data_IF_101773844796
#
_entry.id   IF_101773844796
#
_cell.length_a   1.000
_cell.length_b   1.000
_cell.length_c   1.000
_cell.angle_alpha   90.00
_cell.angle_beta   90.00
_cell.angle_gamma   90.00
#
_symmetry.space_group_name_H-M   'P 1'
#
loop_
_entity.id
_entity.type
_entity.pdbx_description
1 polymer ?
#
# COMPACT_ATOMS: atom_id res chain seq x y z
N UNK A 1 -18.28 -10.30 16.72
CA UNK A 1 -17.04 -10.51 16.09
C UNK A 1 -17.01 -10.39 14.49
N UNK A 2 -18.19 -10.33 13.94
CA UNK A 2 -18.43 -10.10 12.05
C UNK A 2 -18.37 -8.84 11.95
N UNK A 3 -18.84 -8.16 12.58
CA UNK A 3 -18.91 -6.92 12.70
C UNK A 3 -17.71 -5.65 12.78
N UNK A 4 -16.62 -6.81 13.95
CA UNK A 4 -15.42 -5.92 14.14
C UNK A 4 -14.54 -6.39 13.55
N UNK A 5 -14.71 -7.56 12.53
CA UNK A 5 -13.83 -7.94 11.56
C UNK A 5 -13.96 -6.61 10.51
N UNK A 6 -15.26 -6.55 10.27
CA UNK A 6 -14.99 -5.64 8.98
C UNK A 6 -14.64 -4.26 9.47
N UNK A 7 -15.10 -3.93 9.96
CA UNK A 7 -14.39 -2.54 11.06
C UNK A 7 -13.12 -2.94 10.78
N UNK A 8 -12.59 -3.28 11.33
CA UNK A 8 -10.89 -3.66 11.58
C UNK A 8 -10.12 -3.52 10.12
N UNK A 9 -10.78 -4.12 8.69
CA UNK A 9 -10.79 -3.90 7.39
C UNK A 9 -10.78 -2.54 6.97
N UNK A 10 -11.94 -2.04 7.46
CA UNK A 10 -12.17 -0.90 6.85
C UNK A 10 -11.13 0.42 7.54
N UNK A 11 -10.48 -0.05 8.96
CA UNK A 11 -9.59 0.78 9.21
C UNK A 11 -8.57 0.94 8.92
N UNK A 12 -7.75 -0.79 8.58
CA UNK A 12 -6.53 -0.83 7.64
C UNK A 12 -6.61 -0.33 6.37
N UNK A 13 -7.59 -0.61 5.82
CA UNK A 13 -7.84 0.11 4.71
C UNK A 13 -7.81 1.61 4.37
N UNK A 14 -8.54 2.33 5.34
CA UNK A 14 -8.41 3.76 5.66
C UNK A 14 -6.69 4.19 5.86
N UNK A 15 -5.76 3.65 6.55
CA UNK A 15 -4.44 4.19 6.95
C UNK A 15 -3.47 3.50 5.49
N UNK A 16 -3.72 2.95 4.91
CA UNK A 16 -3.30 2.49 3.46
C UNK A 16 -2.75 1.16 3.80
N UNK A 17 -2.74 0.52 4.82
CA UNK A 17 -1.72 -0.46 4.95
C UNK A 17 -2.80 -2.16 4.37
N UNK A 18 -1.57 -2.77 3.71
CA UNK A 18 -1.78 -3.61 3.18
C UNK A 18 -2.33 -4.81 4.05
N UNK A 19 -2.56 -5.74 3.68
CA UNK A 19 -3.09 -7.31 4.78
C UNK A 19 -4.23 -8.33 3.30
N UNK A 20 -3.84 -9.32 4.18
CA UNK A 20 -4.82 -10.15 3.26
C UNK A 20 -6.13 -10.94 4.48
N UNK A 21 -7.00 -11.12 3.99
CA UNK A 21 -8.04 -12.17 4.45
C UNK A 21 -7.90 -13.32 4.19
N UNK A 22 -7.81 -14.38 5.48
CA UNK A 22 -7.83 -16.18 5.41
C UNK A 22 -9.12 -16.15 5.74
N UNK A 23 -10.37 -16.85 4.84
CA UNK A 23 -11.78 -17.97 5.66
C UNK A 23 -11.24 -18.96 5.06
N UNK A 24 -12.05 -19.59 6.17
CA UNK A 24 -11.83 -21.34 5.91
C UNK A 24 -13.00 -21.45 5.21
N UNK A 25 -13.42 -21.93 4.01
CA UNK A 25 -14.19 -22.45 3.23
C UNK A 25 -14.75 -23.86 3.09
N UNK A 26 -13.79 -24.81 3.66
CA UNK A 26 -14.15 -25.95 3.74
C UNK A 26 -13.67 -26.71 5.05
N UNK A 27 -14.15 -27.69 5.55
CA UNK A 27 -13.48 -28.88 6.42
C UNK A 27 -13.67 -29.92 6.35
N UNK A 28 -13.11 -31.01 6.99
CA UNK A 28 -13.49 -32.37 7.64
C UNK A 28 -13.08 -32.58 8.86
N UNK A 29 -13.94 -33.10 9.51
CA UNK A 29 -13.55 -33.08 10.94
C UNK A 29 -12.51 -34.67 11.34
N UNK A 30 -11.56 -34.31 12.50
CA UNK A 30 -11.45 -33.19 14.06
C UNK A 30 -10.47 -31.99 12.99
N UNK A 31 -11.15 -31.07 12.88
CA UNK A 31 -10.78 -29.19 12.74
C UNK A 31 -11.06 -28.51 13.98
N UNK A 32 -10.12 -27.76 14.27
CA UNK A 32 -10.79 -26.64 14.74
C UNK A 32 -11.07 -25.03 14.46
N UNK A 33 -11.59 -24.89 13.04
CA UNK A 33 -11.66 -23.82 12.61
C UNK A 33 -13.53 -24.38 11.80
N UNK A 34 -14.01 -23.20 11.52
CA UNK A 34 -15.32 -23.69 10.60
C UNK A 34 -15.70 -23.25 9.62
N UNK A 35 -15.88 -23.57 8.61
CA UNK A 35 -16.61 -23.12 7.03
C UNK A 35 -16.92 -21.43 7.61
N UNK A 36 -16.45 -20.20 7.27
CA UNK A 36 -17.31 -19.16 7.62
C UNK A 36 -16.18 -18.43 8.28
N UNK A 37 -15.34 -19.09 9.53
CA UNK A 37 -14.24 -18.31 10.11
C UNK A 37 -13.19 -17.60 9.27
N UNK A 38 -13.28 -16.07 9.85
CA UNK A 38 -12.14 -15.15 8.88
C UNK A 38 -11.25 -14.98 9.83
N UNK A 39 -9.86 -14.29 9.07
CA UNK A 39 -9.04 -13.57 10.08
C UNK A 39 -8.39 -12.74 8.93
N UNK A 40 -8.15 -11.37 9.42
CA UNK A 40 -7.13 -10.59 9.07
C UNK A 40 -6.05 -10.75 9.47
N UNK A 41 -4.84 -11.09 8.23
CA UNK A 41 -3.40 -11.50 8.45
C UNK A 41 -2.54 -10.19 7.99
N UNK A 42 -1.88 -9.30 8.79
CA UNK A 42 -0.90 -8.55 8.28
C UNK A 42 0.33 -8.63 8.29
N UNK A 43 1.34 -7.92 6.93
CA UNK A 43 2.58 -7.89 6.53
C UNK A 43 3.36 -8.47 8.00
N UNK A 44 3.19 -8.25 9.05
CA UNK A 44 3.71 -8.30 10.30
C UNK A 44 3.97 -9.86 10.67
N UNK A 45 3.01 -10.80 9.97
CA UNK A 45 2.00 -12.08 10.37
C UNK A 45 0.92 -11.62 11.86
N UNK A 46 0.83 -10.72 12.09
CA UNK A 46 -0.09 -10.53 12.85
C UNK A 46 -1.43 -11.23 12.45
N UNK A 47 -2.48 -12.19 13.68
CA UNK A 47 -3.51 -12.70 13.10
C UNK A 47 -4.40 -11.50 14.00
N UNK A 48 -5.89 -10.84 13.34
CA UNK A 48 -6.65 -10.79 14.13
C UNK A 48 -7.90 -11.36 13.14
N UNK A 49 -8.61 -11.99 14.66
CA UNK A 49 -9.82 -13.15 13.53
C UNK A 49 -9.37 -14.54 14.33
N UNK A 50 -10.19 -15.57 13.40
CA UNK A 50 -9.56 -16.89 14.34
C UNK A 50 -9.98 -17.64 12.89
N UNK A 51 -9.08 -18.89 12.14
CA UNK A 51 -9.44 -19.59 11.47
C UNK A 51 -8.95 -21.49 11.60
N UNK A 52 -8.55 -21.24 12.67
CA UNK A 52 -8.09 -22.60 13.46
C UNK A 52 -6.73 -22.44 14.27
N UNK A 53 -6.59 -23.81 14.50
CA UNK A 53 -5.01 -23.99 15.65
C UNK A 53 -3.80 -23.51 15.06
N UNK A 54 -2.80 -23.41 15.77
CA UNK A 54 -0.99 -23.10 15.91
C UNK A 54 -0.66 -23.50 14.18
N UNK A 55 -1.04 -24.67 14.14
CA UNK A 55 -0.63 -25.66 12.24
C UNK A 55 -0.92 -24.35 11.29
N UNK A 56 -2.17 -24.56 11.59
CA UNK A 56 -3.26 -23.64 10.16
C UNK A 56 -2.65 -22.13 10.15
N UNK A 57 -2.50 -21.29 11.40
CA UNK A 57 -1.83 -20.15 12.05
C UNK A 57 -0.81 -19.81 11.07
N UNK A 58 0.12 -20.63 11.09
CA UNK A 58 1.39 -20.49 11.00
C UNK A 58 1.26 -20.84 8.91
N UNK A 59 1.09 -22.29 8.58
CA UNK A 59 0.92 -22.09 6.52
C UNK A 59 -0.08 -20.61 6.40
N UNK A 60 -1.17 -20.55 7.01
CA UNK A 60 -1.77 -19.11 6.34
C UNK A 60 -1.14 -17.44 6.56
N UNK A 61 -0.10 -17.38 7.43
CA UNK A 61 0.51 -16.56 7.83
C UNK A 61 1.17 -16.61 6.73
N UNK A 62 2.27 -17.57 6.48
CA UNK A 62 2.89 -17.79 5.10
C UNK A 62 2.42 -17.60 4.17
N UNK A 63 1.23 -18.31 3.65
CA UNK A 63 0.62 -17.89 2.49
C UNK A 63 0.05 -16.45 1.92
N UNK A 64 -0.35 -15.76 3.60
CA UNK A 64 -0.85 -14.34 3.35
C UNK A 64 -0.06 -13.48 2.95
N UNK A 65 1.34 -13.66 3.65
CA UNK A 65 2.36 -12.50 3.23
C UNK A 65 2.98 -12.93 1.47
N UNK A 66 3.10 -14.12 1.23
CA UNK A 66 3.44 -14.38 0.00
C UNK A 66 2.09 -13.79 -1.18
N UNK A 67 0.81 -13.91 -0.95
CA UNK A 67 -0.41 -13.55 -1.59
C UNK A 67 -0.59 -12.00 -1.59
N UNK A 68 0.05 -11.43 -0.44
CA UNK A 68 0.21 -9.77 -0.16
C UNK A 68 1.49 -9.00 -1.33
N UNK A 69 2.30 -10.31 -1.04
CA UNK A 69 3.78 -9.71 -2.02
C UNK A 69 3.45 -9.90 -3.55
N UNK A 70 2.59 -11.23 -3.66
CA UNK A 70 2.23 -11.02 -5.47
C UNK A 70 1.15 -10.64 -5.35
N UNK A 71 0.37 -9.78 -5.08
CA UNK A 71 -1.29 -9.49 -5.19
C UNK A 71 -2.27 -10.27 -5.68
N UNK A 72 -2.21 -11.71 -5.62
CA UNK A 72 -2.85 -12.72 -6.34
C UNK A 72 -3.20 -13.26 -4.73
N UNK A 73 -4.64 -13.76 -5.40
CA UNK A 73 -5.69 -14.66 -4.43
C UNK A 73 -4.89 -15.76 -4.02
N UNK A 74 -5.04 -16.65 -3.17
CA UNK A 74 -4.37 -17.76 -3.10
C UNK A 74 -5.83 -19.07 -2.32
N UNK A 75 -5.62 -20.74 -3.10
CA UNK A 75 -6.31 -21.51 -2.30
C UNK A 75 -5.62 -22.72 -1.49
N UNK A 76 -5.71 -22.70 -0.20
CA UNK A 76 -4.86 -23.31 0.35
C UNK A 76 -5.53 -24.66 1.16
N UNK A 77 -4.68 -25.76 0.88
CA UNK A 77 -5.41 -26.97 1.79
C UNK A 77 -4.64 -27.74 2.84
N UNK A 78 -4.81 -27.70 3.73
CA UNK A 78 -4.18 -28.87 4.90
C UNK A 78 -4.84 -29.64 4.82
N UNK A 79 -4.01 -30.63 4.79
CA UNK A 79 -4.06 -32.28 4.92
C UNK A 79 -3.42 -33.37 5.74
N UNK A 80 -3.51 -33.93 6.97
CA UNK A 80 -2.47 -34.94 7.00
C UNK A 80 -1.58 -36.03 6.22
N UNK A 81 -2.36 -36.56 5.24
CA UNK A 81 -1.87 -37.40 4.19
C UNK A 81 -1.03 -36.91 3.28
N UNK A 82 -1.07 -35.21 2.71
CA UNK A 82 -0.67 -35.60 1.86
C UNK A 82 0.71 -34.62 1.71
N UNK A 83 1.55 -34.63 0.60
CA UNK A 83 3.49 -34.18 0.52
C UNK A 83 3.22 -32.90 0.81
N UNK A 84 3.83 -32.09 1.11
CA UNK A 84 3.91 -30.52 0.41
C UNK A 84 4.68 -30.24 -0.34
N UNK A 85 3.98 -29.53 -1.57
CA UNK A 85 4.66 -28.54 -2.15
C UNK A 85 3.93 -28.55 -3.89
N UNK A 86 3.14 -29.27 -3.96
CA UNK A 86 2.50 -29.33 -5.00
C UNK A 86 1.24 -28.24 -5.62
N UNK A 87 1.97 -26.88 -6.26
CA UNK A 87 1.23 -25.64 -6.74
C UNK A 87 0.73 -26.09 -8.06
N UNK A 88 -0.53 -26.21 -8.09
CA UNK A 88 -1.45 -26.37 -9.62
C UNK A 88 -2.43 -24.73 -9.22
N UNK A 89 -2.49 -23.58 -10.38
CA UNK A 89 -3.01 -22.92 -10.30
C UNK A 89 -3.50 -21.68 -9.09
N UNK A 90 -2.42 -21.36 -8.46
CA UNK A 90 -2.64 -20.88 -6.90
C UNK A 90 -2.79 -22.00 -6.00
N UNK A 91 -3.40 -23.02 -5.88
CA UNK A 91 -3.90 -24.10 -4.99
C UNK A 91 -2.41 -25.02 -4.46
N UNK A 92 -2.52 -24.78 -2.91
CA UNK A 92 -1.34 -25.22 -2.64
C UNK A 92 -1.36 -25.47 -1.60
N UNK A 93 -0.72 -27.37 -1.69
CA UNK A 93 -1.24 -28.53 -0.72
C UNK A 93 -0.06 -28.64 0.57
N UNK A 94 -0.41 -28.47 1.47
CA UNK A 94 0.59 -28.08 2.54
C UNK A 94 -0.30 -29.84 3.68
N UNK A 95 0.74 -30.59 4.14
CA UNK A 95 0.84 -31.47 5.21
C UNK A 95 0.25 -30.67 6.59
N UNK A 96 -0.20 -31.46 7.13
CA UNK A 96 -0.80 -31.09 8.58
C UNK A 96 0.27 -31.55 9.23
N UNK A 97 0.95 -30.60 10.26
CA UNK A 97 1.98 -31.46 11.51
C UNK A 97 1.50 -31.57 12.56
N UNK A 98 0.23 -31.63 12.87
CA UNK A 98 -0.93 -31.51 14.48
C UNK A 98 -1.10 -33.15 14.36
N UNK A 99 -1.28 -33.62 15.50
CA UNK A 99 -2.28 -35.09 15.53
C UNK A 99 -3.62 -34.80 14.86
N UNK A 100 -4.34 -33.66 14.73
CA UNK A 100 -5.46 -33.23 14.79
C UNK A 100 -6.67 -34.84 13.81
N UNK A 101 -5.46 -34.71 12.21
CA UNK A 101 -6.04 -35.86 11.46
C UNK A 101 -7.00 -35.11 10.21
N UNK A 102 -7.44 -33.56 10.67
CA UNK A 102 -8.83 -33.41 9.76
C UNK A 102 -8.45 -32.51 8.58
N UNK A 103 -9.06 -32.15 7.44
CA UNK A 103 -8.43 -31.76 6.35
C UNK A 103 -9.29 -30.09 6.51
N UNK A 104 -8.52 -29.01 6.26
CA UNK A 104 -9.13 -27.73 5.76
C UNK A 104 -8.52 -27.26 4.83
N UNK A 105 -9.28 -26.58 4.22
CA UNK A 105 -9.25 -25.55 2.67
C UNK A 105 -9.40 -24.06 3.28
N UNK A 106 -8.54 -22.68 3.02
CA UNK A 106 -8.19 -21.74 3.62
C UNK A 106 -8.52 -21.10 1.91
N UNK A 107 -9.12 -19.95 1.83
CA UNK A 107 -8.97 -19.10 0.69
C UNK A 107 -8.44 -17.60 1.47
N UNK A 108 -7.65 -17.16 0.68
CA UNK A 108 -6.19 -16.11 1.20
C UNK A 108 -6.71 -15.16 0.32
N UNK A 109 -7.38 -13.98 0.29
CA UNK A 109 -7.47 -12.56 -0.30
C UNK A 109 -6.45 -11.71 0.00
N UNK A 110 -5.55 -11.10 -0.98
CA UNK A 110 -4.94 -10.15 -0.62
C UNK A 110 -5.62 -8.76 -0.41
N UNK A 111 -5.76 -7.68 0.28
CA UNK A 111 -6.43 -6.58 -0.08
C UNK A 111 -5.65 -5.45 0.14
N UNK A 112 -5.07 -5.13 -1.08
CA UNK A 112 -4.33 -4.30 -1.38
C UNK A 112 -5.05 -2.15 -1.60
N UNK A 113 -4.82 -1.51 -0.34
CA UNK A 113 -5.37 -0.13 -0.65
C UNK A 113 -5.36 0.49 -1.89
N UNK A 114 -6.32 1.45 -1.99
CA UNK A 114 -6.22 2.31 -2.99
C UNK A 114 -5.06 3.20 -3.08
N UNK A 115 -4.29 3.36 -4.00
CA UNK A 115 -3.53 4.37 -4.08
C UNK A 115 -3.81 5.81 -3.95
N UNK A 116 -2.68 6.64 -2.43
CA UNK A 116 -3.15 8.36 -2.32
C UNK A 116 -2.60 8.82 -3.15
N UNK A 117 -3.27 10.13 -3.48
CA UNK A 117 -2.77 11.63 -4.16
C UNK A 117 -2.95 12.44 -3.23
N UNK A 118 -2.06 12.76 -2.95
CA UNK A 118 -1.82 14.38 -2.69
C UNK A 118 -1.65 15.64 -3.51
N UNK A 119 -2.56 16.28 -3.08
CA UNK A 119 -2.59 17.28 -4.55
C UNK A 119 -2.51 18.70 -3.60
N UNK A 120 -1.09 19.01 -3.96
CA UNK A 120 -0.65 20.37 -3.52
C UNK A 120 -1.02 21.86 -4.20
N UNK A 121 -2.13 22.79 -3.60
CA UNK A 121 -2.49 23.69 -4.86
C UNK A 121 -4.10 24.20 -5.07
N UNK A 122 -4.16 24.77 -5.42
CA UNK A 122 -5.86 25.30 -5.66
C UNK A 122 -5.70 25.93 -7.10
N UNK A 123 -5.47 25.55 -8.46
CA UNK A 123 -5.35 25.92 -9.70
C UNK A 123 -6.43 25.23 -10.32
N UNK A 124 -6.81 25.74 -11.48
CA UNK A 124 -7.88 24.95 -12.17
C UNK A 124 -7.35 23.43 -12.19
N UNK A 125 -6.22 22.71 -12.88
CA UNK A 125 -5.56 21.73 -13.08
C UNK A 125 -5.27 20.88 -11.44
N UNK A 126 -5.53 21.41 -10.48
CA UNK A 126 -5.60 20.96 -9.25
C UNK A 126 -7.72 20.59 -8.66
N UNK A 127 -7.79 21.02 -9.06
CA UNK A 127 -9.50 21.22 -8.90
C UNK A 127 -10.16 19.84 -9.90
N UNK A 128 -9.76 19.64 -11.41
CA UNK A 128 -9.84 19.26 -12.33
C UNK A 128 -9.00 17.39 -12.00
N UNK A 129 -8.18 17.95 -11.30
CA UNK A 129 -7.61 16.36 -10.82
C UNK A 129 -7.95 15.76 -9.83
N UNK A 130 -8.29 16.61 -8.93
CA UNK A 130 -9.28 15.96 -7.76
C UNK A 130 -10.41 15.12 -8.16
N UNK A 131 -11.32 15.93 -8.93
CA UNK A 131 -12.84 15.46 -9.60
C UNK A 131 -12.42 13.69 -9.94
N UNK A 132 -11.31 13.93 -10.67
CA UNK A 132 -11.43 12.46 -11.81
C UNK A 132 -10.42 11.68 -10.99
N UNK A 133 -9.63 11.96 -9.78
CA UNK A 133 -8.56 10.83 -9.02
C UNK A 133 -9.68 10.68 -7.94
N UNK A 134 -10.84 11.31 -7.60
CA UNK A 134 -11.89 10.65 -6.81
C UNK A 134 -13.13 9.78 -7.56
N UNK A 135 -13.30 9.39 -8.75
CA UNK A 135 -13.90 8.94 -9.87
C UNK A 135 -13.01 7.78 -9.81
N UNK A 136 -11.84 7.68 -9.91
CA UNK A 136 -10.72 6.88 -10.36
C UNK A 136 -10.87 5.66 -8.88
N UNK A 137 -11.59 6.50 -7.67
CA UNK A 137 -11.05 5.72 -6.33
C UNK A 137 -10.10 6.14 -5.48
N UNK A 138 -9.18 6.89 -5.89
CA UNK A 138 -8.03 7.54 -4.90
C UNK A 138 -8.67 7.61 -3.84
N UNK A 139 -7.54 7.96 -3.06
CA UNK A 139 -7.80 8.74 -1.72
C UNK A 139 -7.09 9.78 -1.52
N UNK A 140 -7.63 10.88 -2.35
CA UNK A 140 -7.74 12.56 -2.03
C UNK A 140 -7.41 13.27 -1.01
N UNK A 141 -6.31 14.00 -0.80
CA UNK A 141 -6.09 15.06 0.23
C UNK A 141 -5.76 16.19 -1.13
N UNK A 142 -5.92 17.52 -0.24
CA UNK A 142 -5.58 18.78 -0.58
C UNK A 142 -5.10 19.44 0.22
N UNK A 143 -3.64 19.80 -0.12
CA UNK A 143 -3.24 21.47 0.77
C UNK A 143 -3.04 22.58 -0.27
N UNK A 144 -3.48 23.39 0.51
CA UNK A 144 -2.90 24.80 -0.28
C UNK A 144 -2.99 25.41 0.69
N UNK A 145 -2.38 27.01 0.91
CA UNK A 145 -2.93 27.98 1.59
C UNK A 145 -4.52 28.53 1.41
N UNK A 146 -4.95 29.21 2.07
CA UNK A 146 -6.17 29.73 1.81
C UNK A 146 -7.52 29.19 1.04
N UNK A 147 -7.37 27.41 1.32
CA UNK A 147 -7.93 26.94 0.41
C UNK A 147 -9.72 26.73 1.10
N UNK A 148 -10.85 26.99 -0.24
CA UNK A 148 -12.17 26.80 0.22
C UNK A 148 -12.35 25.57 -0.23
N UNK A 149 -13.15 24.27 0.85
CA UNK A 149 -13.70 23.55 1.01
C UNK A 149 -14.68 23.35 -0.12
N UNK A 150 -15.47 24.18 -0.58
CA UNK A 150 -16.58 24.14 -1.87
C UNK A 150 -15.13 24.58 -3.02
N UNK A 151 -14.36 24.44 -3.05
CA UNK A 151 -13.40 24.22 -4.28
C UNK A 151 -13.34 23.05 -4.84
N UNK A 152 -12.73 22.16 -3.78
CA UNK A 152 -12.66 20.62 -3.86
C UNK A 152 -14.12 19.78 -4.10
N UNK A 153 -15.53 19.93 -4.14
CA UNK A 153 -16.33 18.71 -3.99
C UNK A 153 -16.19 17.15 -4.13
N UNK A 154 -16.68 16.42 -2.90
CA UNK A 154 -16.26 15.26 -2.60
C UNK A 154 -14.83 15.24 -2.30
N UNK A 155 -13.94 15.57 -2.15
CA UNK A 155 -12.88 15.76 -1.18
C UNK A 155 -12.91 15.41 0.51
N UNK A 156 -12.86 14.80 0.99
CA UNK A 156 -12.67 14.52 2.90
C UNK A 156 -11.58 15.18 2.93
N UNK A 157 -10.28 15.25 2.58
CA UNK A 157 -9.14 15.54 3.08
C UNK A 157 -8.46 16.95 2.65
N UNK A 158 -8.79 18.04 3.20
CA UNK A 158 -8.73 19.34 2.95
C UNK A 158 -7.97 20.22 4.04
N UNK A 159 -6.67 20.29 3.13
CA UNK A 159 -5.78 21.08 4.87
C UNK A 159 -5.34 22.36 4.20
N UNK A 160 -5.60 23.88 5.24
CA UNK A 160 -5.71 25.16 4.73
C UNK A 160 -3.64 25.18 4.99
N UNK A 161 -2.98 24.32 4.53
CA UNK A 161 -1.62 24.52 4.93
C UNK A 161 -0.97 23.61 4.06
N UNK A 162 -0.06 23.63 3.67
CA UNK A 162 1.33 22.93 2.96
C UNK A 162 1.50 22.46 3.98
N UNK A 163 1.12 21.60 4.88
CA UNK A 163 1.90 20.51 6.02
C UNK A 163 1.35 18.87 5.70
N UNK A 164 3.02 18.42 5.37
CA UNK A 164 2.58 16.46 4.94
C UNK A 164 2.47 15.81 6.34
N UNK A 165 2.97 16.49 7.75
CA UNK A 165 3.10 16.13 9.25
C UNK A 165 1.42 15.00 9.34
N UNK A 166 0.57 15.36 8.87
CA UNK A 166 -0.36 15.25 9.16
C UNK A 166 -1.08 14.04 8.19
N UNK A 167 -0.56 13.58 7.59
CA UNK A 167 -0.58 12.45 6.51
C UNK A 167 0.76 11.37 6.72
N UNK A 168 -0.12 10.23 6.75
CA UNK A 168 0.55 9.27 6.24
C UNK A 168 1.09 8.79 4.82
N UNK A 169 2.29 9.19 4.48
CA UNK A 169 2.56 9.09 3.24
C UNK A 169 3.24 7.45 3.62
N UNK A 170 2.56 6.64 2.39
CA UNK A 170 2.95 5.54 2.32
C UNK A 170 3.96 4.92 0.73
N UNK A 171 3.74 3.97 0.57
CA UNK A 171 4.55 3.99 -1.06
C UNK A 171 3.67 3.79 -1.90
N UNK A 172 2.57 4.14 -1.51
CA UNK A 172 1.50 3.93 -2.48
C UNK A 172 0.91 5.41 -2.77
N UNK A 173 1.47 5.99 -2.10
CA UNK A 173 1.53 7.67 -2.37
C UNK A 173 2.32 8.07 -3.78
N UNK A 174 1.15 9.13 -3.77
CA UNK A 174 1.76 10.04 -5.00
C UNK A 174 1.19 11.81 -5.14
N UNK A 175 2.74 12.40 -4.55
CA UNK A 175 2.46 13.87 -4.73
C UNK A 175 2.14 14.86 -6.07
N UNK A 176 1.57 15.63 -6.31
CA UNK A 176 1.44 16.24 -7.57
C UNK A 176 0.86 17.81 -6.80
N UNK A 177 2.25 18.85 -7.60
CA UNK A 177 2.33 20.14 -7.00
C UNK A 177 1.32 20.63 -8.32
N UNK A 178 0.89 21.28 -8.04
CA UNK A 178 -0.11 22.21 -8.90
C UNK A 178 -0.89 23.48 -8.28
N UNK A 179 0.49 24.44 -7.83
CA UNK A 179 0.93 25.76 -7.20
C UNK A 179 -0.07 26.60 -8.23
N UNK A 180 0.52 26.57 -9.41
CA UNK A 180 0.44 27.59 -10.75
C UNK A 180 1.43 28.94 -10.42
N UNK A 181 2.44 29.06 -9.43
CA UNK A 181 3.33 29.97 -9.16
C UNK A 181 3.16 30.98 -7.59
N UNK A 182 2.14 29.90 -7.33
CA UNK A 182 1.69 30.62 -5.58
C UNK A 182 2.86 29.37 -4.81
N UNK A 183 3.68 30.06 -3.80
CA UNK A 183 4.44 29.07 -3.26
C UNK A 183 5.11 27.86 -3.87
N UNK A 184 5.39 27.70 -5.09
CA UNK A 184 5.77 26.69 -6.01
C UNK A 184 7.00 26.05 -5.05
N UNK A 185 8.24 26.93 -5.31
CA UNK A 185 9.44 26.28 -4.57
C UNK A 185 9.29 25.62 -3.74
N UNK A 186 8.81 26.33 -2.56
CA UNK A 186 8.57 25.90 -0.90
C UNK A 186 7.55 24.54 -0.58
N UNK A 187 6.59 24.50 -1.98
CA UNK A 187 5.66 23.58 -2.23
C UNK A 187 6.76 22.01 -2.36
N UNK A 188 7.44 22.09 -3.38
CA UNK A 188 7.85 21.04 -4.06
C UNK A 188 9.57 20.82 -2.50
N UNK A 189 9.40 21.86 -2.53
CA UNK A 189 10.92 20.97 -1.34
C UNK A 189 10.03 20.77 -0.42
N UNK A 190 8.81 20.55 0.88
CA UNK A 190 8.67 20.38 1.26
C UNK A 190 7.96 18.60 0.74
N UNK A 191 7.54 18.55 -0.46
CA UNK A 191 7.19 17.59 -0.77
C UNK A 191 8.20 16.61 -0.93
N UNK A 192 9.53 17.12 -1.72
CA UNK A 192 10.86 16.48 -1.79
C UNK A 192 11.45 16.22 -0.45
N UNK A 193 11.21 16.54 0.77
CA UNK A 193 11.53 16.39 2.35
C UNK A 193 10.81 15.13 3.00
N UNK A 194 9.74 14.65 2.19
CA UNK A 194 8.70 13.27 2.42
C UNK A 194 9.71 12.21 1.86
N UNK A 195 9.22 11.32 2.57
CA UNK A 195 9.51 10.12 2.20
C UNK A 195 8.34 9.46 0.43
N UNK A 196 7.91 10.36 0.28
CA UNK A 196 7.01 10.33 -1.12
C UNK A 196 7.97 9.76 -2.14
N UNK A 197 8.02 8.22 -3.04
CA UNK A 197 8.47 7.88 -4.32
C UNK A 197 8.32 8.51 -5.49
N UNK A 198 6.99 9.35 -5.41
CA UNK A 198 6.67 10.22 -6.40
C UNK A 198 6.16 11.52 -6.32
N UNK A 199 6.94 12.90 -6.62
CA UNK A 199 7.01 13.65 -6.41
C UNK A 199 6.41 14.75 -7.46
N UNK A 200 5.88 14.78 -8.56
CA UNK A 200 5.29 15.58 -9.61
C UNK A 200 4.97 16.73 -9.78
N UNK A 201 5.10 18.23 -10.11
CA UNK A 201 5.39 19.16 -10.75
C UNK A 201 4.56 19.60 -12.07
N UNK A 202 3.51 20.17 -12.01
CA UNK A 202 3.02 21.09 -13.28
C UNK A 202 3.62 22.06 -13.25
N UNK A 203 4.49 21.75 -14.80
CA UNK A 203 4.99 23.30 -14.63
C UNK A 203 5.77 23.21 -16.62
N UNK A 204 6.43 24.16 -17.06
CA UNK A 204 6.36 23.99 -18.29
C UNK A 204 8.13 24.01 -18.60
N UNK A 205 8.74 23.61 -19.53
CA UNK A 205 9.55 23.04 -19.72
C UNK A 205 10.91 24.16 -18.89
N UNK A 206 10.61 25.47 -19.13
CA UNK A 206 11.75 26.78 -18.58
C UNK A 206 11.08 26.74 -17.51
N UNK A 207 10.13 26.45 -16.99
CA UNK A 207 10.03 26.71 -15.20
C UNK A 207 10.90 24.96 -14.30
N UNK A 208 10.60 24.08 -15.14
CA UNK A 208 11.31 23.04 -14.81
C UNK A 208 12.57 23.01 -14.24
N UNK A 209 13.09 23.89 -15.45
CA UNK A 209 14.85 24.43 -15.48
C UNK A 209 15.29 25.23 -14.07
N UNK A 210 14.60 26.04 -13.92
CA UNK A 210 14.37 27.09 -13.10
C UNK A 210 14.40 26.26 -11.62
N UNK A 211 13.23 25.72 -11.17
CA UNK A 211 12.79 24.90 -10.24
C UNK A 211 14.02 24.02 -9.82
N UNK A 212 14.94 23.20 -10.81
CA UNK A 212 15.88 22.49 -10.87
C UNK A 212 17.30 23.45 -10.03
N UNK A 213 17.38 24.26 -10.44
CA UNK A 213 18.56 25.44 -9.78
C UNK A 213 17.95 25.70 -8.69
N UNK A 214 16.87 26.21 -8.73
CA UNK A 214 16.59 26.43 -7.27
C UNK A 214 16.82 25.44 -6.31
N UNK A 215 16.08 24.01 -6.41
CA UNK A 215 16.90 22.63 -5.18
C UNK A 215 17.64 22.72 -4.97
N UNK A 216 19.21 22.70 -6.34
CA UNK A 216 20.47 22.41 -6.21
C UNK A 216 20.77 23.69 -4.80
N UNK A 217 20.38 24.57 -4.87
CA UNK A 217 20.84 25.48 -4.02
C UNK A 217 20.24 25.26 -1.77
N UNK A 218 19.27 24.28 -1.80
CA UNK A 218 19.26 23.62 -0.76
C UNK A 218 19.43 22.46 -0.42
N UNK A 219 19.40 21.98 1.04
CA UNK A 219 19.80 20.86 1.54
C UNK A 219 19.40 19.01 1.02
N UNK A 220 18.74 19.65 -0.35
CA UNK A 220 18.13 18.20 -0.13
C UNK A 220 19.32 17.59 -1.47
N UNK A 221 19.70 16.66 -1.26
CA UNK A 221 20.52 15.55 -2.20
C UNK A 221 19.75 15.44 -3.23
N UNK A 222 21.09 15.61 -4.04
CA UNK A 222 20.76 15.43 -5.72
C UNK A 222 20.40 14.18 -5.70
N UNK A 223 19.95 13.46 -5.58
CA UNK A 223 18.77 11.86 -5.90
C UNK A 223 17.87 12.44 -5.79
N UNK A 224 17.50 13.16 -4.25
CA UNK A 224 16.12 13.77 -4.25
C UNK A 224 15.72 14.49 -5.41
N UNK A 225 16.33 15.30 -5.45
CA UNK A 225 16.35 16.37 -6.91
C UNK A 225 15.48 15.45 -8.00
N UNK A 226 16.14 14.75 -8.32
CA UNK A 226 16.22 14.08 -9.52
C UNK A 226 14.86 13.29 -9.57
N UNK A 227 14.80 13.23 -8.63
CA UNK A 227 13.14 12.16 -8.40
C UNK A 227 12.19 12.79 -9.03
N UNK A 228 12.21 14.62 -9.28
CA UNK A 228 11.03 15.39 -9.23
C UNK A 228 10.63 15.16 -10.75
N UNK A 229 9.27 14.87 -10.70
CA UNK A 229 8.71 14.53 -12.62
C UNK A 229 8.65 15.81 -12.47
N UNK A 230 8.66 16.17 -13.55
CA UNK A 230 8.59 18.00 -13.94
C UNK A 230 8.93 18.17 -15.57
N UNK A 231 8.14 17.91 -16.44
CA UNK A 231 6.48 18.38 -16.62
C UNK A 231 6.22 16.95 -15.82
N UNK A 232 4.89 16.92 -14.99
CA UNK A 232 3.93 16.15 -14.58
C UNK A 232 3.49 15.38 -15.66
N UNK A 233 2.96 14.09 -15.73
CA UNK A 233 1.82 13.37 -16.30
C UNK A 233 2.40 13.22 -18.01
N UNK A 234 2.03 12.10 -18.43
CA UNK A 234 2.12 11.72 -20.05
C UNK A 234 2.14 12.86 -20.95
N UNK A 235 3.13 12.65 -22.05
CA UNK A 235 2.64 13.33 -23.21
C UNK A 235 1.81 12.70 -24.49
N UNK A 236 0.30 13.61 -23.98
CA UNK A 236 -0.69 13.45 -24.80
C UNK A 236 -1.58 15.07 -25.89
N UNK A 237 -0.25 15.91 -25.74
CA UNK A 237 -1.30 17.09 -26.30
C UNK A 237 -2.00 17.69 -25.24
N UNK A 238 -1.73 17.45 -24.33
CA UNK A 238 -2.96 18.01 -23.36
C UNK A 238 -2.89 19.57 -23.22
N UNK A 239 -3.98 20.21 -23.47
CA UNK A 239 -4.01 21.67 -23.76
C UNK A 239 -4.92 22.33 -22.08
N UNK A 240 -6.00 21.72 -22.15
CA UNK A 240 -7.10 22.28 -21.09
C UNK A 240 -6.81 21.25 -19.58
N UNK A 241 -7.23 22.12 -18.16
CA UNK A 241 -7.27 21.74 -17.25
C UNK A 241 -7.66 20.36 -17.22
N UNK A 242 -8.72 19.87 -17.70
CA UNK A 242 -8.95 18.10 -17.83
C UNK A 242 -8.19 16.88 -18.43
N UNK A 243 -7.61 17.61 -19.26
CA UNK A 243 -6.92 16.79 -20.25
C UNK A 243 -5.86 16.71 -19.84
N UNK A 244 -5.17 17.67 -18.67
CA UNK A 244 -3.93 17.86 -18.03
C UNK A 244 -3.70 16.97 -16.94
N UNK A 245 -5.02 17.19 -16.40
CA UNK A 245 -5.30 15.89 -15.07
C UNK A 245 -5.10 14.49 -15.58
N UNK A 246 -6.12 14.16 -16.99
CA UNK A 246 -5.90 12.86 -17.41
C UNK A 246 -4.86 12.24 -17.65
N UNK A 247 -3.72 13.04 -18.49
CA UNK A 247 -2.54 12.85 -18.39
C UNK A 247 -1.46 12.75 -17.14
N UNK A 248 -1.77 12.95 -16.03
CA UNK A 248 -1.12 13.28 -14.65
C UNK A 248 -1.74 12.15 -14.23
N UNK A 249 -3.13 11.73 -14.29
CA UNK A 249 -3.40 10.27 -13.79
C UNK A 249 -3.19 8.83 -14.65
N UNK A 250 -3.21 9.18 -15.68
CA UNK A 250 -2.43 8.03 -16.51
C UNK A 250 -0.90 7.45 -16.38
N UNK A 251 -0.45 8.60 -16.21
CA UNK A 251 0.96 7.97 -15.50
C UNK A 251 1.03 7.29 -14.33
N UNK A 252 0.01 8.36 -13.09
CA UNK A 252 0.43 7.35 -12.00
C UNK A 252 -0.79 6.16 -11.98
N UNK A 253 -1.43 6.22 -12.98
CA UNK A 253 -1.99 4.21 -12.92
C UNK A 253 -1.13 3.43 -13.64
N UNK A 254 -0.17 3.83 -14.59
CA UNK A 254 1.17 3.17 -15.62
C UNK A 254 1.95 3.05 -14.25
N UNK A 255 2.40 3.76 -13.15
CA UNK A 255 3.24 3.46 -12.18
C UNK A 255 2.88 2.57 -10.99
N UNK A 256 1.21 3.14 -10.89
CA UNK A 256 0.50 2.10 -9.67
C UNK A 256 0.83 0.71 -9.87
N UNK A 257 0.47 0.44 -11.69
CA UNK A 257 0.39 -1.11 -12.14
C UNK A 257 1.42 -1.66 -12.48
N UNK A 258 2.70 -0.78 -12.59
CA UNK A 258 3.77 -1.76 -13.09
C UNK A 258 4.44 -2.49 -12.47
N UNK A 259 3.98 -3.88 -12.67
CA UNK A 259 4.64 -5.26 -12.21
C UNK A 259 5.91 -5.36 -11.48
N UNK A 260 6.73 -4.42 -12.08
CA UNK A 260 8.35 -4.31 -11.96
C UNK A 260 8.85 -2.62 -10.76
N UNK A 261 7.76 -2.04 -10.38
CA UNK A 261 7.71 -1.20 -9.89
C UNK A 261 8.32 -1.74 -8.36
N UNK A 262 9.92 -1.39 -8.06
CA UNK A 262 10.12 -1.44 -6.92
C UNK A 262 10.18 -0.68 -5.77
N UNK A 263 9.38 -1.36 -5.22
CA UNK A 263 8.57 -1.17 -4.15
C UNK A 263 9.76 -1.32 -3.36
N UNK A 264 10.16 -0.03 -2.71
CA UNK A 264 11.88 -0.33 -1.76
C UNK A 264 11.21 -1.11 -0.61
N UNK A 265 12.39 -2.26 -0.79
CA UNK A 265 12.68 -3.67 0.21
C UNK A 265 12.78 -2.38 1.54
N UNK A 266 11.29 -2.88 1.89
CA UNK A 266 11.63 -2.22 3.43
C UNK A 266 12.93 -2.97 4.09
N UNK A 267 13.80 -2.48 4.38
CA UNK A 267 15.05 -2.56 4.74
C UNK A 267 14.88 -3.73 5.97
N UNK A 268 15.42 -4.88 5.10
CA UNK A 268 15.44 -5.95 6.18
C UNK A 268 15.58 -5.64 7.23
N UNK A 269 14.60 -5.89 8.36
CA UNK A 269 14.97 -5.40 9.75
C UNK A 269 16.18 -5.83 9.93
N UNK A 270 17.39 -5.64 10.32
CA UNK A 270 18.73 -5.76 10.30
C UNK A 270 18.45 -6.80 11.28
N UNK A 271 18.56 -8.32 11.08
CA UNK A 271 18.57 -9.52 11.79
C UNK A 271 19.38 -8.98 12.79
N UNK A 272 18.90 -9.10 13.99
CA UNK A 272 19.31 -8.51 15.60
C UNK A 272 20.13 -9.67 15.38
N UNK A 273 21.35 -9.72 16.13
CA UNK A 273 21.70 -10.97 16.58
C UNK A 273 20.84 -12.06 17.97
N UNK A 274 20.21 -11.16 18.53
CA UNK A 274 18.93 -11.87 18.78
C UNK A 274 17.33 -12.01 18.43
N UNK A 275 17.68 -12.13 17.30
CA UNK A 275 16.15 -12.57 16.75
C UNK A 275 16.71 -14.40 16.24
N UNK A 276 15.70 -15.30 16.40
CA UNK A 276 15.60 -16.32 15.45
C UNK A 276 14.57 -16.25 14.58
N UNK A 277 14.76 -16.42 13.16
CA UNK A 277 14.33 -17.38 12.56
C UNK A 277 13.68 -18.41 12.23
N UNK A 278 12.19 -18.83 12.42
CA UNK A 278 11.50 -20.07 12.64
C UNK A 278 11.42 -20.17 11.14
N UNK A 279 11.99 -21.37 11.28
CA UNK A 279 12.49 -22.33 9.52
C UNK A 279 10.82 -22.64 8.70
N UNK A 280 9.72 -22.81 9.97
CA UNK A 280 8.92 -23.38 9.08
C UNK A 280 7.74 -21.95 9.33
N UNK A 281 7.85 -20.95 9.60
CA UNK A 281 6.48 -20.08 9.37
C UNK A 281 7.61 -18.99 9.17
N UNK A 282 8.55 -18.51 8.84
CA UNK A 282 10.01 -17.29 8.75
C UNK A 282 9.85 -15.91 9.56
N UNK A 283 8.89 -16.36 10.47
CA UNK A 283 8.19 -15.41 11.41
C UNK A 283 9.58 -15.15 12.73
N UNK A 284 10.27 -14.38 12.60
CA UNK A 284 11.18 -13.41 13.48
C UNK A 284 10.95 -13.43 15.11
N UNK A 285 11.50 -14.79 15.80
CA UNK A 285 10.95 -14.54 17.23
C UNK A 285 12.37 -14.24 18.36
N UNK A 286 12.42 -13.36 18.87
CA UNK A 286 13.17 -13.44 20.20
C UNK A 286 13.44 -14.17 20.62
N UNK A 287 15.05 -14.38 20.70
CA UNK A 287 15.51 -15.68 21.21
C UNK A 287 15.23 -15.93 22.75
N UNK A 288 14.78 -14.96 23.66
CA UNK A 288 14.05 -14.73 24.59
C UNK A 288 12.75 -15.79 25.04
N UNK A 289 12.24 -15.49 23.90
CA UNK A 289 10.75 -16.56 23.94
C UNK A 289 10.58 -17.36 23.09
N UNK A 290 12.04 -17.82 22.85
CA UNK A 290 11.99 -19.17 21.85
C UNK A 290 12.27 -20.37 22.68
N UNK A 291 10.72 -20.98 23.50
CA UNK A 291 11.22 -22.08 24.41
C UNK A 291 11.39 -23.61 23.88
N UNK A 292 11.95 -23.49 22.40
CA UNK A 292 12.78 -24.82 22.01
C UNK A 292 13.77 -24.57 20.90
N UNK A 293 14.98 -24.45 20.93
CA UNK A 293 15.89 -24.79 19.62
C UNK A 293 16.01 -26.61 19.42
#
# INVERSE_FOLDING_TARGET
>A
MYNDLLYQISKYMGQGEEFAVAQVIWREAPSSGKPGDKAIILKDGTIIGWIGGGCVKGIAVKEAQEAIRENKSRLVRINPDEVNGEEVCNHKTYRMTCHSGGTMELFIEPITPNPQLIIVGKSNIARALSKLAIATNLRVHVLSNDVNKGMFPGVKNIYDRVDFSKINIDKNTFIVVATQGEDDEESIRKALETSCNYVGFISSLRKSVKIKEYLEQTELSANRINELKTPVGMDINAKLPEEIAISILAEIVQLFRDPNRKLDQESDTAINDDTYINPVCRVAVSKKDAKHV
#
